data_IF_057058246143
#
_entry.id   IF_057058246143
#
_cell.length_a   1.000
_cell.length_b   1.000
_cell.length_c   1.000
_cell.angle_alpha   90.00
_cell.angle_beta   90.00
_cell.angle_gamma   90.00
#
_symmetry.space_group_name_H-M   'P 1'
#
loop_
_entity.id
_entity.type
_entity.pdbx_description
1 polymer ?
#
# COMPACT_ATOMS: atom_id res chain seq x y z
N UNK A 1 0.80 -2.71 17.53
CA UNK A 1 1.42 -1.60 16.45
C UNK A 1 2.57 -1.41 17.28
N UNK A 2 4.12 -1.82 16.61
CA UNK A 2 4.96 -2.24 17.56
C UNK A 2 5.73 -0.59 17.22
N UNK A 3 6.34 -0.26 18.75
CA UNK A 3 7.27 0.97 18.80
C UNK A 3 8.79 -0.01 18.36
N UNK A 4 9.47 1.19 17.88
CA UNK A 4 10.75 0.34 17.55
C UNK A 4 12.09 1.57 18.02
N UNK A 5 12.90 2.04 18.57
CA UNK A 5 14.00 2.75 18.20
C UNK A 5 14.91 3.11 16.68
N UNK A 6 14.55 4.28 16.56
CA UNK A 6 15.83 5.05 15.49
C UNK A 6 16.63 5.28 15.74
N UNK A 7 17.59 5.15 14.55
CA UNK A 7 18.87 5.30 14.31
C UNK A 7 19.37 6.52 14.83
N UNK A 8 20.70 7.17 15.30
CA UNK A 8 20.71 8.41 15.25
C UNK A 8 21.18 8.62 16.92
N UNK A 9 20.19 8.43 17.66
CA UNK A 9 20.15 8.71 19.30
C UNK A 9 20.99 7.58 19.90
N UNK A 10 21.53 8.38 21.14
CA UNK A 10 22.39 7.78 21.84
C UNK A 10 22.20 8.26 23.38
N UNK A 11 22.45 7.30 24.36
CA UNK A 11 22.20 7.70 25.89
C UNK A 11 23.59 8.33 26.32
N UNK A 12 23.50 9.50 26.70
CA UNK A 12 24.94 9.94 27.60
C UNK A 12 24.41 10.33 28.94
N UNK A 13 25.37 10.37 29.86
CA UNK A 13 24.73 10.50 31.43
C UNK A 13 25.66 11.90 31.78
N UNK A 14 25.46 12.84 31.84
CA UNK A 14 26.20 13.82 32.18
C UNK A 14 25.59 14.55 33.49
N UNK A 15 26.40 14.39 34.57
CA UNK A 15 26.78 14.40 36.02
C UNK A 15 25.22 13.42 36.23
N UNK A 16 24.14 13.86 37.19
CA UNK A 16 23.48 12.72 37.48
C UNK A 16 21.99 12.36 36.89
N UNK A 17 22.11 13.16 35.46
CA UNK A 17 20.98 13.20 34.55
C UNK A 17 21.16 11.89 33.23
N UNK A 18 20.72 11.35 32.58
CA UNK A 18 20.78 10.81 31.84
C UNK A 18 20.24 11.80 30.20
N UNK A 19 20.47 11.75 29.13
CA UNK A 19 20.19 12.21 28.19
C UNK A 19 19.75 11.61 26.90
N UNK A 20 18.61 11.23 25.92
CA UNK A 20 19.06 10.65 24.79
C UNK A 20 19.50 12.10 23.76
N UNK A 21 20.42 11.83 23.18
CA UNK A 21 21.27 12.75 22.53
C UNK A 21 21.18 12.55 21.10
N UNK A 22 21.18 13.00 20.05
CA UNK A 22 20.84 13.16 18.69
C UNK A 22 22.17 12.96 18.19
N UNK A 23 23.24 12.34 17.31
CA UNK A 23 24.26 11.94 16.89
C UNK A 23 24.29 11.67 15.00
N UNK A 24 25.08 11.94 14.64
CA UNK A 24 25.02 11.73 12.81
C UNK A 24 24.32 12.86 11.80
N UNK A 25 23.66 12.78 10.83
CA UNK A 25 22.43 13.06 10.69
C UNK A 25 21.73 13.33 11.56
N UNK A 26 21.19 13.54 12.44
CA UNK A 26 20.30 14.12 13.48
C UNK A 26 20.79 15.34 13.78
N UNK A 27 21.97 15.55 13.88
CA UNK A 27 22.39 16.80 14.73
C UNK A 27 22.67 17.60 13.05
N UNK A 28 22.46 17.58 12.23
CA UNK A 28 22.15 18.14 10.83
C UNK A 28 21.17 18.84 10.90
N UNK A 29 19.76 17.92 11.23
CA UNK A 29 18.34 18.12 10.98
C UNK A 29 18.00 19.00 12.31
N UNK A 30 18.70 19.64 13.24
CA UNK A 30 18.94 20.52 14.38
C UNK A 30 17.56 19.73 15.15
N UNK A 31 17.98 18.42 15.68
CA UNK A 31 17.87 17.97 16.63
C UNK A 31 17.88 17.92 17.79
N UNK A 32 17.11 18.27 18.57
CA UNK A 32 17.79 18.73 20.39
C UNK A 32 17.67 17.15 21.25
N UNK A 33 18.53 17.15 22.25
CA UNK A 33 18.69 16.30 23.37
C UNK A 33 17.28 16.42 24.24
N UNK A 34 16.72 15.06 24.46
CA UNK A 34 15.64 14.77 25.71
C UNK A 34 16.10 14.23 26.79
N UNK A 35 16.26 14.33 27.91
CA UNK A 35 16.04 14.39 29.29
C UNK A 35 15.66 13.65 29.87
N UNK A 36 15.83 12.02 30.36
CA UNK A 36 15.36 10.33 30.41
C UNK A 36 15.15 10.81 32.31
N UNK A 37 14.52 10.33 32.78
CA UNK A 37 14.11 10.12 34.23
C UNK A 37 14.67 8.29 34.12
N UNK A 38 14.04 8.25 34.98
CA UNK A 38 14.38 6.80 35.52
C UNK A 38 13.68 5.56 35.03
N UNK A 39 12.03 5.92 35.12
CA UNK A 39 11.06 5.47 34.15
C UNK A 39 11.36 5.37 32.96
N UNK A 40 11.50 6.72 32.20
CA UNK A 40 12.12 6.67 31.12
C UNK A 40 12.80 6.09 30.30
N UNK A 41 14.03 6.32 30.97
CA UNK A 41 15.37 5.07 30.74
C UNK A 41 14.79 4.21 30.83
N UNK A 42 14.15 3.72 31.54
CA UNK A 42 13.92 2.00 31.59
C UNK A 42 13.22 1.86 30.31
N UNK A 43 12.24 2.16 29.72
CA UNK A 43 10.86 1.85 28.91
C UNK A 43 11.94 2.17 27.60
N UNK A 44 12.51 3.05 27.38
CA UNK A 44 13.90 3.58 26.05
C UNK A 44 14.65 2.17 26.25
N UNK A 45 15.24 1.44 27.27
CA UNK A 45 15.70 0.08 27.31
C UNK A 45 15.30 -0.98 26.82
N UNK A 46 13.76 -0.62 26.86
CA UNK A 46 12.87 -2.21 26.80
C UNK A 46 12.94 -2.35 25.46
N UNK A 47 12.82 -0.80 24.47
CA UNK A 47 12.43 -0.38 23.08
C UNK A 47 13.41 -1.17 22.19
N UNK A 48 14.39 -0.98 22.95
CA UNK A 48 15.87 -2.12 22.15
C UNK A 48 15.13 -3.19 20.86
N UNK A 49 14.33 -4.00 21.71
CA UNK A 49 13.76 -4.94 20.56
C UNK A 49 12.47 -3.91 20.54
N UNK A 50 11.34 -4.19 18.97
CA UNK A 50 10.16 -3.67 18.80
C UNK A 50 9.30 -4.09 19.99
N UNK A 51 8.46 -3.15 20.92
CA UNK A 51 7.18 -3.59 21.66
C UNK A 51 6.32 -2.89 21.30
N UNK A 52 4.71 -3.59 21.89
CA UNK A 52 3.83 -2.82 21.81
C UNK A 52 3.81 -2.00 23.05
N UNK A 53 2.65 -1.08 22.99
CA UNK A 53 2.05 -0.09 24.23
C UNK A 53 1.68 -1.55 25.57
N UNK A 54 1.01 -2.23 25.02
CA UNK A 54 0.59 -3.62 25.95
C UNK A 54 1.94 -4.21 26.73
N UNK A 55 2.82 -4.68 25.92
CA UNK A 55 3.89 -5.50 26.29
C UNK A 55 5.04 -4.32 27.27
N UNK A 56 4.89 -3.43 26.87
CA UNK A 56 5.90 -1.99 27.46
C UNK A 56 5.13 -2.24 28.99
N UNK A 57 3.36 -2.05 29.16
CA UNK A 57 2.76 -1.88 30.51
C UNK A 57 3.37 -3.11 31.05
N UNK A 58 2.88 -4.21 30.65
CA UNK A 58 3.18 -5.46 31.44
C UNK A 58 4.07 -5.98 31.90
N UNK A 59 5.57 -5.62 31.23
CA UNK A 59 6.77 -5.27 31.75
C UNK A 59 7.22 -4.45 33.02
N UNK A 60 6.98 -3.20 32.38
CA UNK A 60 6.82 -2.33 33.73
C UNK A 60 6.21 -2.72 34.64
N UNK A 61 4.56 -2.93 34.50
CA UNK A 61 4.01 -3.36 35.64
C UNK A 61 4.64 -4.27 36.51
N UNK A 62 5.15 -5.25 36.06
CA UNK A 62 6.00 -6.53 36.34
C UNK A 62 7.58 -5.84 37.35
N UNK A 63 7.60 -5.25 36.81
CA UNK A 63 9.59 -4.82 37.52
C UNK A 63 9.09 -3.54 38.37
N UNK A 64 7.87 -2.83 38.66
CA UNK A 64 7.08 -2.22 39.79
C UNK A 64 6.40 -2.71 40.57
N UNK A 65 6.19 -4.06 40.07
CA UNK A 65 5.01 -4.53 41.21
C UNK A 65 3.38 -3.46 40.91
N UNK A 66 3.39 -3.31 40.18
CA UNK A 66 2.09 -2.73 40.06
C UNK A 66 0.82 -3.68 39.89
N UNK A 67 -0.30 -3.34 40.91
CA UNK A 67 -1.80 -3.89 40.76
C UNK A 67 -2.08 -3.46 39.81
N UNK A 68 -3.03 -4.85 39.50
CA UNK A 68 -4.01 -4.72 37.83
C UNK A 68 -5.07 -3.85 37.61
N UNK A 69 -5.26 -3.54 38.91
CA UNK A 69 -6.24 -1.95 39.17
C UNK A 69 -5.88 -0.69 38.60
N UNK A 70 -4.08 -0.41 38.83
CA UNK A 70 -3.53 0.41 38.53
C UNK A 70 -2.97 0.38 37.25
N UNK A 71 -2.75 -0.39 36.62
CA UNK A 71 -2.23 -1.09 35.11
C UNK A 71 -2.52 -0.14 33.91
N UNK A 72 -4.39 0.39 33.66
CA UNK A 72 -4.98 1.16 32.92
C UNK A 72 -4.12 3.00 33.23
N UNK A 73 -3.94 3.59 34.29
CA UNK A 73 -3.07 4.62 34.56
C UNK A 73 -2.29 4.28 33.96
N UNK A 74 -0.64 3.42 34.25
CA UNK A 74 0.63 3.37 33.70
C UNK A 74 0.31 3.07 31.99
N UNK A 75 -0.70 2.40 31.97
CA UNK A 75 -0.74 2.54 30.06
C UNK A 75 -0.83 3.58 29.82
N UNK A 76 -1.58 4.75 29.93
CA UNK A 76 -1.53 5.95 29.81
C UNK A 76 -0.52 6.63 29.96
N UNK A 77 0.46 6.57 30.39
CA UNK A 77 1.44 7.32 30.93
C UNK A 77 2.43 7.01 30.07
N UNK A 78 2.77 5.20 30.05
CA UNK A 78 3.34 4.61 29.04
C UNK A 78 2.79 4.98 27.20
N UNK A 79 1.64 5.36 26.99
CA UNK A 79 1.04 5.83 25.42
C UNK A 79 1.80 7.33 25.81
N UNK A 80 1.60 8.17 26.11
CA UNK A 80 1.88 9.79 26.05
C UNK A 80 3.44 9.36 26.20
N UNK A 81 4.11 9.01 26.66
CA UNK A 81 5.98 8.74 26.73
C UNK A 81 6.03 8.14 24.88
N UNK A 82 5.45 7.29 24.89
CA UNK A 82 5.78 6.74 23.37
C UNK A 82 5.39 7.77 22.51
N UNK A 83 4.42 8.34 22.56
CA UNK A 83 4.10 9.66 21.44
C UNK A 83 4.62 11.26 21.54
N UNK A 84 5.37 10.99 22.86
CA UNK A 84 6.61 11.65 22.69
C UNK A 84 7.83 11.93 21.81
N UNK A 85 8.10 10.55 22.14
CA UNK A 85 9.23 10.42 21.67
C UNK A 85 9.19 9.90 20.36
N UNK A 86 7.82 9.55 19.61
CA UNK A 86 7.30 9.67 18.10
C UNK A 86 7.22 11.42 17.56
N UNK A 87 7.23 12.07 18.73
CA UNK A 87 7.14 13.61 17.78
C UNK A 87 8.79 14.05 18.08
N UNK A 88 9.48 13.37 19.05
CA UNK A 88 10.78 13.91 19.32
C UNK A 88 11.66 13.05 17.94
N UNK A 89 11.14 12.07 17.58
CA UNK A 89 11.29 11.26 16.13
C UNK A 89 12.61 10.59 17.10
N UNK A 90 12.67 10.13 18.37
CA UNK A 90 13.71 8.74 18.71
C UNK A 90 13.22 7.55 18.18
N UNK A 91 12.21 7.30 18.24
CA UNK A 91 11.12 5.67 17.99
C UNK A 91 10.61 6.65 16.70
N UNK A 92 10.15 5.04 16.03
CA UNK A 92 9.16 4.71 14.59
C UNK A 92 8.16 3.94 15.46
N UNK A 93 7.32 4.25 14.67
CA UNK A 93 5.93 3.28 14.67
C UNK A 93 6.27 1.57 13.78
N UNK A 94 6.58 0.55 14.23
CA UNK A 94 6.97 -0.57 13.42
C UNK A 94 5.14 -0.61 12.99
N UNK A 95 4.63 -0.87 11.92
CA UNK A 95 3.41 -1.98 11.35
C UNK A 95 3.61 -3.06 11.80
N UNK A 96 3.51 -3.54 12.77
CA UNK A 96 3.99 -4.95 13.31
C UNK A 96 3.12 -6.30 12.24
N UNK A 97 3.23 -7.35 12.40
CA UNK A 97 2.49 -8.66 11.85
C UNK A 97 0.92 -7.88 12.02
N UNK A 98 0.29 -8.02 10.21
CA UNK A 98 -0.84 -8.15 9.61
C UNK A 98 -1.63 -8.68 11.17
N UNK A 99 -3.01 -8.06 11.58
CA UNK A 99 -3.71 -8.75 12.34
C UNK A 99 -4.77 -9.73 11.79
N UNK A 100 -4.99 -10.98 12.54
CA UNK A 100 -6.30 -11.76 11.26
C UNK A 100 -5.03 -12.88 11.08
N UNK A 101 -6.09 -13.52 10.24
CA UNK A 101 -5.30 -14.68 9.13
C UNK A 101 -5.21 -14.43 7.58
N UNK A 102 -4.61 -14.97 7.27
CA UNK A 102 -4.02 -15.10 6.03
C UNK A 102 -5.52 -15.80 4.89
N UNK A 103 -6.03 -14.91 4.75
CA UNK A 103 -7.04 -14.83 3.81
C UNK A 103 -6.83 -15.22 2.55
N UNK A 104 -5.48 -15.51 2.05
CA UNK A 104 -5.03 -16.07 0.46
C UNK A 104 -4.28 -15.22 0.25
N UNK A 105 -3.66 -16.10 -1.28
CA UNK A 105 -2.08 -15.78 -1.39
C UNK A 105 -2.75 -15.09 -3.33
N UNK A 106 -2.30 -13.85 -3.20
CA UNK A 106 -2.74 -13.45 -5.46
C UNK A 106 -1.67 -13.44 -5.36
N UNK A 107 -1.48 -13.62 -7.05
CA UNK A 107 -0.23 -13.48 -8.31
C UNK A 107 -1.00 -12.45 -9.16
N UNK A 108 -0.64 -11.80 -9.11
CA UNK A 108 -0.69 -10.53 -10.11
C UNK A 108 1.10 -10.10 -11.30
N UNK A 109 1.09 -10.29 -12.49
CA UNK A 109 1.81 -9.46 -13.04
C UNK A 109 3.54 -10.26 -12.46
N UNK A 110 3.51 -10.89 -11.81
CA UNK A 110 4.68 -11.31 -11.13
C UNK A 110 5.08 -11.06 -9.86
N UNK A 111 4.00 -10.33 -9.02
CA UNK A 111 3.87 -9.46 -7.48
C UNK A 111 2.86 -10.55 -7.00
N UNK A 112 3.61 -10.88 -5.57
CA UNK A 112 3.07 -11.51 -4.94
C UNK A 112 2.44 -11.12 -3.61
N UNK A 113 1.67 -11.43 -3.23
CA UNK A 113 0.53 -10.60 -2.81
C UNK A 113 0.00 -11.53 -1.52
N UNK A 114 0.56 -11.40 0.03
CA UNK A 114 -0.46 -12.17 1.16
C UNK A 114 -1.84 -11.12 1.34
N UNK A 115 -2.53 -11.53 1.41
CA UNK A 115 -3.95 -10.57 2.06
C UNK A 115 -4.11 -10.97 3.48
N UNK A 116 -4.53 -10.49 4.02
CA UNK A 116 -4.83 -10.84 6.20
C UNK A 116 -6.15 -9.96 6.13
N UNK A 117 -7.04 -10.35 6.46
CA UNK A 117 -8.00 -9.98 7.37
C UNK A 117 -9.22 -10.96 7.75
N UNK A 118 -10.56 -10.26 7.76
CA UNK A 118 -11.57 -11.14 7.77
C UNK A 118 -11.81 -12.71 6.80
N UNK A 119 -12.30 -13.16 6.81
CA UNK A 119 -12.85 -14.58 6.42
C UNK A 119 -13.65 -14.13 4.87
N UNK A 120 -13.23 -14.12 4.08
CA UNK A 120 -13.70 -13.98 2.61
C UNK A 120 -13.90 -12.16 2.52
N UNK A 121 -12.34 -11.54 2.92
CA UNK A 121 -12.57 -10.25 2.73
C UNK A 121 -12.05 -10.05 1.39
N UNK A 122 -11.55 -10.95 0.70
CA UNK A 122 -10.84 -10.75 -0.56
C UNK A 122 -11.88 -10.80 -1.71
N UNK A 123 -11.78 -9.88 -2.53
CA UNK A 123 -12.56 -9.58 -3.35
C UNK A 123 -13.04 -10.45 -4.20
N UNK A 124 -13.94 -10.57 -4.78
CA UNK A 124 -14.17 -11.71 -5.92
C UNK A 124 -13.55 -11.44 -7.49
N UNK A 125 -13.64 -10.13 -7.60
CA UNK A 125 -12.79 -9.52 -8.88
C UNK A 125 -11.17 -10.49 -8.63
N UNK A 126 -10.83 -10.87 -7.50
CA UNK A 126 -9.38 -11.94 -7.45
C UNK A 126 -9.09 -13.15 -7.40
N UNK A 127 -10.75 -13.65 -7.90
CA UNK A 127 -10.57 -15.09 -8.08
C UNK A 127 -9.68 -15.54 -9.11
N UNK A 128 -9.44 -15.26 -10.01
CA UNK A 128 -8.63 -15.47 -11.24
C UNK A 128 -7.20 -15.22 -10.98
N UNK A 129 -6.16 -14.25 -9.68
CA UNK A 129 -5.29 -14.47 -9.73
C UNK A 129 -5.18 -15.06 -8.15
N UNK A 130 -5.95 -15.83 -7.52
CA UNK A 130 -5.45 -16.35 -6.29
C UNK A 130 -4.64 -17.68 -6.42
N UNK A 131 -3.50 -17.50 -5.86
CA UNK A 131 -2.68 -19.08 -6.13
C UNK A 131 -2.97 -20.34 -5.03
N UNK A 132 -3.08 -21.15 -6.20
CA UNK A 132 -3.03 -22.84 -5.21
C UNK A 132 -2.40 -23.32 -4.87
N UNK A 133 -2.79 -23.41 -3.56
CA UNK A 133 -1.43 -24.55 -2.88
C UNK A 133 -1.04 -25.87 -2.84
N UNK A 134 -0.79 -25.94 -4.42
CA UNK A 134 0.00 -26.70 -5.47
C UNK A 134 1.37 -27.03 -4.94
N UNK A 135 1.71 -25.48 -4.77
CA UNK A 135 3.39 -25.77 -4.67
C UNK A 135 3.74 -24.81 -3.36
N UNK A 136 4.81 -25.86 -3.20
CA UNK A 136 5.89 -25.61 -1.80
C UNK A 136 5.17 -24.08 -0.68
N UNK A 137 4.43 -24.18 0.29
CA UNK A 137 4.31 -22.58 0.22
C UNK A 137 4.81 -21.63 1.53
N UNK A 138 6.13 -22.40 1.81
CA UNK A 138 6.92 -22.42 3.15
C UNK A 138 8.17 -21.09 2.51
N UNK A 139 8.29 -21.02 1.19
CA UNK A 139 9.64 -20.21 1.03
C UNK A 139 9.61 -19.13 0.18
N UNK A 140 8.27 -18.50 -0.53
CA UNK A 140 8.29 -17.39 -0.69
C UNK A 140 8.34 -16.51 -0.18
N UNK A 141 8.57 -15.62 0.13
CA UNK A 141 8.44 -14.02 1.04
C UNK A 141 7.94 -13.31 -0.26
N UNK A 142 6.63 -13.11 0.34
CA UNK A 142 5.38 -11.94 -0.31
C UNK A 142 6.42 -10.19 -0.68
N UNK A 143 5.58 -9.90 -1.64
CA UNK A 143 6.47 -8.74 -2.41
C UNK A 143 5.40 -7.35 -1.72
N UNK A 144 4.12 -8.21 -1.48
CA UNK A 144 3.54 -7.06 -0.48
C UNK A 144 2.57 -7.74 0.23
N UNK A 145 2.47 -7.24 1.58
CA UNK A 145 1.70 -7.72 2.85
C UNK A 145 0.62 -6.78 2.64
N UNK A 146 -0.88 -7.47 2.11
CA UNK A 146 -1.85 -6.56 2.56
C UNK A 146 -2.92 -6.57 3.74
N UNK A 147 -3.13 -5.92 4.49
CA UNK A 147 -4.01 -6.12 5.81
C UNK A 147 -5.10 -5.62 5.55
N UNK A 148 -6.62 -5.85 5.19
CA UNK A 148 -7.82 -5.52 5.03
C UNK A 148 -8.15 -5.25 6.22
N UNK A 149 -8.07 -4.13 6.81
CA UNK A 149 -8.70 -4.00 8.31
C UNK A 149 -10.24 -3.06 8.61
N UNK A 150 -11.35 -4.08 8.66
CA UNK A 150 -12.65 -3.94 9.42
C UNK A 150 -12.65 -2.88 10.37
N UNK A 151 -12.32 -1.75 10.44
CA UNK A 151 -12.31 -0.70 11.89
C UNK A 151 -11.77 0.35 10.94
N UNK A 152 -11.87 1.57 11.94
CA UNK A 152 -11.25 2.88 11.73
C UNK A 152 -10.59 2.54 12.11
N UNK A 153 -8.91 3.77 11.20
CA UNK A 153 -7.88 4.22 11.55
C UNK A 153 -7.92 4.96 12.69
N UNK A 154 -7.19 4.63 13.69
CA UNK A 154 -6.50 5.66 14.68
C UNK A 154 -6.46 7.12 14.75
N UNK A 155 -6.38 7.51 15.34
CA UNK A 155 -6.15 9.35 15.07
C UNK A 155 -4.73 9.66 14.76
N UNK A 156 -4.47 10.15 13.63
CA UNK A 156 -3.59 10.95 12.82
C UNK A 156 -3.32 12.72 13.09
N UNK A 157 -2.33 12.65 12.56
CA UNK A 157 -2.08 13.80 12.90
C UNK A 157 -1.95 14.29 11.20
N UNK A 158 -2.09 15.36 10.58
CA UNK A 158 -1.94 15.55 9.24
C UNK A 158 -0.45 15.69 8.78
N UNK A 159 -0.37 14.51 7.53
CA UNK A 159 0.96 14.71 7.03
C UNK A 159 1.06 15.73 6.38
N UNK A 160 2.55 15.89 5.50
CA UNK A 160 2.57 16.69 4.39
C UNK A 160 1.76 16.03 3.03
N UNK A 161 0.90 16.86 2.43
CA UNK A 161 -0.17 16.40 1.55
C UNK A 161 0.98 16.33 -0.16
N UNK A 162 1.04 15.23 -0.24
CA UNK A 162 1.66 15.16 -1.78
C UNK A 162 0.75 15.73 -2.94
N UNK A 163 -0.31 15.29 -3.19
CA UNK A 163 -1.15 14.77 -4.32
C UNK A 163 -2.83 15.52 -3.62
N UNK A 164 -3.40 15.98 -4.26
CA UNK A 164 -4.56 16.70 -3.99
C UNK A 164 -5.66 16.97 -4.95
N UNK A 165 -6.57 16.27 -5.48
CA UNK A 165 -7.83 16.43 -6.32
C UNK A 165 -9.24 15.77 -6.13
N UNK A 166 -10.23 15.91 -6.38
CA UNK A 166 -11.43 15.74 -6.34
C UNK A 166 -11.51 14.38 -5.53
N UNK A 167 -10.99 13.45 -6.02
CA UNK A 167 -11.44 11.95 -5.87
C UNK A 167 -10.28 11.31 -4.56
N UNK A 168 -9.35 12.02 -5.01
CA UNK A 168 -8.33 11.62 -3.68
C UNK A 168 -7.49 12.46 -3.03
N UNK A 169 -6.56 12.24 -1.90
CA UNK A 169 -5.94 13.09 -1.36
C UNK A 169 -4.65 11.82 -0.99
N UNK A 170 -3.40 12.04 -1.27
CA UNK A 170 -2.43 11.38 -1.00
C UNK A 170 -1.27 12.30 -0.23
N UNK A 171 -0.76 11.80 1.07
CA UNK A 171 0.13 12.58 1.70
C UNK A 171 1.15 11.78 2.59
N UNK A 172 2.08 12.13 2.54
CA UNK A 172 3.44 11.53 3.32
C UNK A 172 2.96 11.61 4.91
N UNK A 173 3.06 10.33 5.34
CA UNK A 173 3.12 10.38 7.18
C UNK A 173 3.66 9.40 7.74
N UNK A 174 4.33 10.03 8.46
CA UNK A 174 6.08 8.95 9.10
C UNK A 174 6.61 8.34 7.68
N UNK A 175 6.85 6.69 7.79
CA UNK A 175 7.74 6.28 7.04
C UNK A 175 6.60 5.49 5.68
N UNK A 176 5.59 6.22 5.84
CA UNK A 176 4.67 6.00 4.55
C UNK A 176 3.65 6.92 3.67
N UNK A 177 2.47 6.56 3.43
CA UNK A 177 1.76 7.39 2.43
C UNK A 177 0.63 6.91 2.98
N UNK A 178 -0.19 7.92 3.08
CA UNK A 178 -2.14 7.60 3.58
C UNK A 178 -2.78 8.00 2.10
N UNK A 179 -3.43 7.57 1.62
CA UNK A 179 -4.35 7.92 0.98
C UNK A 179 -5.90 7.89 1.13
N UNK A 180 -6.33 9.17 0.61
CA UNK A 180 -7.96 9.34 1.29
C UNK A 180 -8.52 9.48 0.24
N UNK A 181 -10.34 8.67 0.31
CA UNK A 181 -10.80 8.76 -1.22
C UNK A 181 -12.04 9.39 -0.63
N UNK A 182 -12.44 10.58 -1.95
CA UNK A 182 -13.80 11.31 -1.27
C UNK A 182 -14.87 10.33 -2.06
N UNK A 183 -14.52 9.51 -2.94
CA UNK A 183 -15.45 8.64 -3.72
C UNK A 183 -15.84 7.46 -3.35
N UNK A 184 -15.22 6.76 -2.88
CA UNK A 184 -14.96 5.26 -1.82
C UNK A 184 -15.75 5.31 -0.52
N UNK A 185 -17.32 5.46 -0.29
CA UNK A 185 -17.89 5.97 0.62
C UNK A 185 -17.83 4.37 2.22
N UNK A 186 -17.31 3.65 1.77
CA UNK A 186 -16.87 2.20 2.64
C UNK A 186 -14.87 2.50 2.61
N UNK A 187 -14.74 2.96 2.13
CA UNK A 187 -12.82 2.96 2.62
C UNK A 187 -12.64 4.29 3.59
N UNK A 188 -12.21 3.80 4.45
CA UNK A 188 -11.28 5.29 5.52
C UNK A 188 -10.72 5.95 4.71
N UNK A 189 -9.52 4.84 4.96
CA UNK A 189 -8.15 5.06 4.33
C UNK A 189 -7.09 3.59 4.06
N UNK A 190 -5.86 4.48 3.40
CA UNK A 190 -4.98 3.18 3.19
C UNK A 190 -3.77 3.72 3.88
N UNK A 191 -2.93 3.05 4.55
CA UNK A 191 -1.37 3.67 4.85
C UNK A 191 -1.06 2.61 4.00
N UNK A 192 0.32 2.61 3.46
CA UNK A 192 1.51 2.13 2.68
C UNK A 192 2.94 2.40 3.24
N UNK A 193 3.45 1.34 3.49
CA UNK A 193 4.63 1.74 3.97
C UNK A 193 5.50 2.75 2.66
N UNK A 194 6.82 3.17 2.95
CA UNK A 194 7.51 3.65 1.44
C UNK A 194 8.04 2.63 0.55
N UNK A 195 8.50 1.65 0.94
CA UNK A 195 8.83 0.77 0.73
C UNK A 195 7.61 -0.12 -0.72
N UNK A 196 6.73 -0.47 -0.41
CA UNK A 196 5.43 -0.69 -0.63
C UNK A 196 5.05 -2.05 -0.21
N UNK A 197 6.29 -2.51 0.86
CA UNK A 197 6.09 -3.96 0.91
C UNK A 197 4.60 -4.22 1.60
N UNK A 198 3.94 -3.45 2.67
CA UNK A 198 3.48 -3.56 3.63
C UNK A 198 2.24 -2.34 3.23
N UNK A 199 1.01 -2.77 3.46
CA UNK A 199 -0.17 -1.91 3.22
C UNK A 199 -1.17 -2.25 4.03
N UNK A 200 -2.21 -1.52 4.79
CA UNK A 200 -3.31 -1.43 5.51
C UNK A 200 -4.48 -0.93 5.01
N UNK A 201 -5.40 -1.14 4.52
CA UNK A 201 -6.76 -1.13 4.12
C UNK A 201 -7.99 -0.48 5.47
N UNK A 202 -8.34 0.63 5.54
CA UNK A 202 -9.06 0.68 7.04
C UNK A 202 -10.55 1.07 5.73
N UNK A 203 -11.11 -0.13 6.43
CA UNK A 203 -12.98 -0.41 5.70
C UNK A 203 -13.89 -0.08 6.57
N UNK A 204 -15.32 -0.43 6.55
CA UNK A 204 -16.05 -0.96 6.88
C UNK A 204 -16.60 -1.97 5.64
N UNK A 205 -17.32 -2.68 6.25
CA UNK A 205 -17.74 -3.79 5.85
C UNK A 205 -19.16 -3.63 4.93
N UNK A 206 -18.90 -3.93 3.35
CA UNK A 206 -20.03 -3.58 2.16
C UNK A 206 -21.31 -3.75 2.68
N UNK A 207 -22.03 -3.16 1.97
CA UNK A 207 -23.76 -2.97 2.68
C UNK A 207 -24.28 -3.83 1.80
N UNK A 208 -23.67 -3.33 -0.03
CA UNK A 208 -24.00 -3.79 -1.00
C UNK A 208 -23.00 -4.20 -1.93
N UNK A 209 -23.40 -3.87 -3.06
CA UNK A 209 -21.86 -4.30 -4.58
C UNK A 209 -21.30 -3.27 -4.69
N UNK A 210 -22.29 -2.22 -4.70
CA UNK A 210 -21.05 -0.87 -5.17
C UNK A 210 -20.03 -0.46 -4.12
N UNK A 211 -20.45 -1.00 -2.42
CA UNK A 211 -19.51 -1.14 -1.80
C UNK A 211 -18.37 -2.00 -1.66
N UNK A 212 -18.75 -3.23 -2.35
CA UNK A 212 -17.82 -4.30 -2.77
C UNK A 212 -16.31 -3.78 -3.24
N UNK A 213 -17.27 -3.09 -4.93
CA UNK A 213 -16.51 -2.68 -5.74
C UNK A 213 -15.24 -1.69 -5.32
N UNK A 214 -15.94 -1.04 -4.11
CA UNK A 214 -15.11 0.09 -3.56
C UNK A 214 -13.67 -0.24 -3.14
N UNK A 215 -13.68 -1.78 -2.51
CA UNK A 215 -12.68 -2.45 -1.64
C UNK A 215 -11.59 -2.68 -2.35
N UNK A 216 -12.32 -3.64 -3.70
CA UNK A 216 -11.67 -3.49 -4.90
C UNK A 216 -10.77 -2.53 -5.32
N UNK A 217 -11.61 -1.44 -5.75
CA UNK A 217 -11.05 -0.31 -6.50
C UNK A 217 -9.35 0.53 -5.68
N UNK A 218 -10.18 0.58 -4.53
CA UNK A 218 -8.93 0.30 -2.63
C UNK A 218 -7.50 0.12 -2.85
N UNK A 219 -7.29 -1.49 -3.69
CA UNK A 219 -6.52 -1.91 -3.61
C UNK A 219 -5.73 -1.21 -4.85
N UNK A 220 -6.80 -1.39 -6.05
CA UNK A 220 -5.63 -1.01 -7.18
C UNK A 220 -4.51 0.27 -7.10
N UNK A 221 -4.12 1.57 -6.35
CA UNK A 221 -3.50 2.31 -6.26
C UNK A 221 -1.55 1.89 -5.28
N UNK A 222 -2.62 0.72 -4.14
CA UNK A 222 -1.52 -0.01 -3.44
C UNK A 222 -0.59 -0.73 -4.71
N UNK A 223 -1.57 -1.53 -5.44
CA UNK A 223 -0.88 -2.19 -6.38
C UNK A 223 0.40 -1.73 -7.10
N UNK A 224 -0.67 -0.55 -8.26
CA UNK A 224 0.30 -0.06 -9.25
C UNK A 224 1.62 0.73 -8.41
N UNK A 225 1.07 1.09 -7.16
CA UNK A 225 2.81 1.87 -6.82
C UNK A 225 3.42 0.80 -6.45
N UNK A 226 3.57 -0.21 -6.40
CA UNK A 226 4.08 -1.27 -5.91
C UNK A 226 4.75 -1.94 -7.52
N UNK A 227 3.94 -2.05 -8.90
CA UNK A 227 4.30 -2.52 -9.91
C UNK A 227 5.44 -1.01 -10.39
N UNK A 228 4.81 -0.08 -10.46
CA UNK A 228 5.86 0.95 -10.73
C UNK A 228 7.40 1.01 -10.41
N UNK A 229 7.08 0.91 -8.86
CA UNK A 229 8.60 0.29 -8.34
C UNK A 229 9.62 -0.67 -8.79
N UNK A 230 8.73 -1.57 -9.23
CA UNK A 230 9.20 -2.68 -10.33
C UNK A 230 9.66 -2.59 -11.92
N UNK A 231 9.47 -1.34 -12.05
CA UNK A 231 9.38 -0.32 -13.65
C UNK A 231 8.71 -1.24 -14.30
N UNK A 232 7.17 -1.35 -14.09
CA UNK A 232 6.08 -1.53 -14.65
C UNK A 232 5.19 0.08 -14.66
N UNK A 233 4.92 -0.07 -15.78
CA UNK A 233 3.89 1.27 -15.67
C UNK A 233 2.06 0.55 -16.16
N UNK A 234 1.52 1.73 -15.62
CA UNK A 234 -0.06 1.45 -16.22
C UNK A 234 -0.63 2.77 -17.16
N UNK A 235 -1.07 1.96 -18.03
CA UNK A 235 -1.78 2.73 -19.12
C UNK A 235 -2.73 2.30 -19.99
N UNK A 236 -3.44 3.65 -19.48
CA UNK A 236 -4.82 4.21 -19.83
C UNK A 236 -5.30 3.51 -21.70
N UNK A 237 -5.38 2.20 -21.77
CA UNK A 237 -5.97 2.03 -23.15
C UNK A 237 -6.80 0.53 -23.27
N UNK A 238 -7.18 -0.08 -24.58
CA UNK A 238 -7.61 -1.29 -25.04
C UNK A 238 -6.50 -1.99 -25.78
N UNK A 239 -6.68 -2.89 -25.85
CA UNK A 239 -5.77 -3.84 -25.84
C UNK A 239 -6.39 -5.03 -26.26
N UNK A 240 -5.98 -5.61 -27.40
CA UNK A 240 -6.22 -6.92 -27.90
C UNK A 240 -4.85 -8.25 -28.44
N UNK A 241 -5.37 -9.03 -28.78
CA UNK A 241 -4.14 -9.86 -29.08
C UNK A 241 -4.44 -10.00 -30.59
N UNK A 242 -3.37 -9.64 -31.40
CA UNK A 242 -3.06 -10.02 -32.85
C UNK A 242 -1.60 -10.68 -33.21
N UNK A 243 -1.70 -11.94 -34.00
CA UNK A 243 -0.22 -12.29 -34.29
C UNK A 243 0.89 -12.45 -33.29
N UNK A 244 0.48 -12.92 -31.78
CA UNK A 244 1.67 -13.23 -31.02
C UNK A 244 1.34 -11.81 -30.21
N UNK A 245 1.32 -10.88 -30.78
CA UNK A 245 1.10 -9.37 -30.35
C UNK A 245 0.22 -9.21 -29.44
N UNK A 246 0.47 -7.90 -28.18
CA UNK A 246 -0.29 -7.12 -28.08
C UNK A 246 -0.69 -5.99 -28.55
N UNK A 247 -1.53 -5.77 -28.89
CA UNK A 247 -1.92 -4.43 -29.42
C UNK A 247 -2.45 -3.39 -28.97
N UNK A 248 -2.12 -2.10 -28.42
CA UNK A 248 -2.65 -1.13 -27.48
C UNK A 248 -3.07 0.22 -28.06
N UNK A 249 -4.30 0.26 -28.16
CA UNK A 249 -4.83 1.52 -28.26
C UNK A 249 -5.26 2.83 -27.40
N UNK A 250 -4.46 3.72 -27.49
CA UNK A 250 -4.49 4.86 -26.58
C UNK A 250 -4.78 6.00 -26.94
N UNK A 251 -5.36 6.84 -26.39
CA UNK A 251 -5.93 8.30 -26.74
C UNK A 251 -7.13 8.69 -25.73
N UNK A 252 -7.45 10.37 -25.71
CA UNK A 252 -8.09 10.58 -24.91
C UNK A 252 -9.56 10.01 -25.29
N UNK A 253 -10.65 10.00 -23.95
CA UNK A 253 -11.74 9.58 -24.06
C UNK A 253 -12.95 10.12 -25.15
N UNK A 254 -13.67 9.32 -25.55
CA UNK A 254 -14.37 9.11 -26.82
C UNK A 254 -13.96 9.31 -28.16
N UNK A 255 -12.70 8.94 -28.18
CA UNK A 255 -11.70 9.23 -29.02
C UNK A 255 -11.84 7.83 -30.27
N UNK A 256 -12.09 6.93 -29.64
CA UNK A 256 -13.18 5.25 -30.57
C UNK A 256 -12.56 4.26 -30.17
N UNK A 257 -11.74 4.42 -29.02
CA UNK A 257 -10.59 3.25 -28.54
C UNK A 257 -11.49 1.56 -28.58
N UNK A 258 -12.61 1.62 -27.94
CA UNK A 258 -13.24 0.97 -27.79
C UNK A 258 -14.21 0.62 -29.23
N UNK A 259 -14.70 1.39 -30.38
CA UNK A 259 -15.38 1.11 -31.61
C UNK A 259 -14.12 0.57 -32.31
N UNK A 260 -12.97 0.54 -32.23
CA UNK A 260 -11.66 0.27 -32.83
C UNK A 260 -11.32 -0.92 -32.92
N UNK A 261 -11.33 -1.66 -31.49
CA UNK A 261 -10.89 -2.51 -30.87
C UNK A 261 -12.31 -3.73 -30.87
N UNK A 262 -13.33 -3.40 -30.88
CA UNK A 262 -14.60 -3.90 -31.57
C UNK A 262 -14.49 -4.46 -33.14
N UNK A 263 -14.19 -3.23 -33.82
CA UNK A 263 -14.19 -4.16 -35.41
C UNK A 263 -12.77 -4.72 -35.53
N UNK A 264 -11.88 -4.41 -35.39
CA UNK A 264 -10.89 -5.75 -34.85
C UNK A 264 -11.26 -6.93 -34.14
N UNK A 265 -11.85 -7.38 -33.14
CA UNK A 265 -12.21 -8.60 -33.18
C UNK A 265 -13.68 -9.28 -34.10
N UNK A 266 -14.83 -7.99 -34.58
CA UNK A 266 -14.97 -8.65 -35.90
C UNK A 266 -14.57 -8.89 -36.80
N UNK A 267 -13.68 -8.27 -37.49
CA UNK A 267 -12.96 -8.68 -38.62
C UNK A 267 -11.97 -9.97 -38.28
N UNK A 268 -10.82 -9.50 -37.91
CA UNK A 268 -10.05 -10.75 -36.89
C UNK A 268 -10.10 -11.68 -36.03
N UNK A 269 -11.12 -12.16 -35.64
CA UNK A 269 -11.87 -12.92 -34.09
C UNK A 269 -10.58 -12.41 -33.28
N UNK A 270 -9.64 -11.47 -32.89
CA UNK A 270 -9.10 -11.13 -31.93
C UNK A 270 -9.77 -11.53 -30.82
N UNK A 271 -8.57 -11.76 -29.80
CA UNK A 271 -9.10 -11.78 -28.50
C UNK A 271 -8.86 -10.88 -27.92
N UNK A 272 -9.83 -10.02 -26.59
CA UNK A 272 -9.52 -8.90 -26.38
C UNK A 272 -8.76 -9.19 -24.98
N UNK A 273 -7.84 -8.20 -25.04
CA UNK A 273 -7.15 -8.77 -23.60
C UNK A 273 -7.66 -7.56 -22.65
N UNK A 274 -7.96 -6.49 -22.75
CA UNK A 274 -8.22 -5.45 -21.64
C UNK A 274 -8.65 -4.26 -22.22
N UNK A 275 -9.59 -3.70 -21.50
CA UNK A 275 -10.40 -2.62 -22.07
C UNK A 275 -9.97 -1.14 -21.60
N UNK A 276 -9.63 -1.20 -20.57
CA UNK A 276 -9.12 0.30 -20.21
C UNK A 276 -7.89 0.40 -19.54
N UNK A 277 -7.12 -0.38 -18.59
CA UNK A 277 -6.15 -0.57 -18.00
C UNK A 277 -4.91 -1.18 -18.32
N UNK A 278 -4.03 -1.16 -18.91
CA UNK A 278 -3.13 -1.97 -19.30
C UNK A 278 -1.33 -1.74 -18.44
N UNK A 279 -1.17 -2.79 -17.79
CA UNK A 279 0.30 -2.78 -17.21
C UNK A 279 1.35 -3.40 -18.22
N UNK A 280 2.28 -2.16 -18.27
CA UNK A 280 3.15 -2.58 -19.13
C UNK A 280 4.96 -2.72 -18.49
N UNK A 281 5.80 -3.85 -18.42
CA UNK A 281 6.83 -3.86 -17.98
C UNK A 281 7.36 -4.53 -19.29
N UNK A 282 9.18 -4.57 -18.62
CA UNK A 282 9.79 -4.66 -19.73
C UNK A 282 10.61 -6.29 -19.38
N UNK A 283 10.79 -7.17 -19.49
CA UNK A 283 11.16 -8.64 -19.88
C UNK A 283 12.63 -8.92 -20.82
N UNK A 284 13.68 -8.55 -20.57
CA UNK A 284 15.01 -8.77 -21.22
C UNK A 284 14.90 -7.39 -22.18
N UNK A 285 14.83 -7.89 -23.10
CA UNK A 285 14.65 -6.34 -24.38
C UNK A 285 13.10 -6.08 -24.76
N UNK A 286 12.15 -7.09 -24.44
CA UNK A 286 10.98 -6.50 -24.38
C UNK A 286 10.30 -6.25 -23.87
N UNK A 287 9.38 -5.29 -24.26
CA UNK A 287 7.86 -4.97 -23.63
C UNK A 287 6.62 -6.20 -23.43
N UNK A 288 6.28 -6.48 -22.19
CA UNK A 288 5.40 -7.03 -22.23
C UNK A 288 3.74 -6.71 -21.49
N UNK A 289 2.77 -7.12 -21.59
CA UNK A 289 1.59 -6.70 -21.40
C UNK A 289 1.10 -8.16 -20.27
N UNK A 290 0.60 -7.28 -19.06
CA UNK A 290 0.31 -7.90 -18.10
C UNK A 290 -1.10 -7.98 -17.93
N UNK A 291 -1.97 -9.20 -17.92
CA UNK A 291 -3.49 -9.73 -17.09
C UNK A 291 -3.47 -8.80 -15.42
N UNK A 292 -3.91 -7.46 -15.45
CA UNK A 292 -4.85 -7.30 -14.22
C UNK A 292 -5.98 -7.44 -13.95
N UNK A 293 -6.48 -7.41 -12.75
CA UNK A 293 -7.48 -7.97 -11.88
C UNK A 293 -8.90 -6.58 -13.13
N UNK A 294 -7.94 -4.77 -12.80
CA UNK A 294 -8.69 -3.70 -12.79
C UNK A 294 -9.03 -3.63 -14.65
N UNK A 295 -9.28 -4.79 -15.36
CA UNK A 295 -9.75 -4.53 -16.57
C UNK A 295 -10.86 -3.99 -16.98
N UNK A 296 -11.65 -3.06 -16.58
CA UNK A 296 -13.01 -3.10 -17.06
C UNK A 296 -14.04 -3.72 -17.24
N UNK A 297 -14.52 -3.25 -18.82
CA UNK A 297 -15.60 -4.59 -18.45
C UNK A 297 -15.54 -5.89 -18.91
N UNK A 298 -14.38 -5.96 -19.68
CA UNK A 298 -13.95 -6.69 -20.72
C UNK A 298 -13.17 -8.25 -19.67
N UNK A 299 -14.06 -9.21 -19.53
CA UNK A 299 -13.85 -10.44 -18.47
C UNK A 299 -13.09 -11.28 -19.37
N UNK A 300 -12.36 -11.43 -20.06
CA UNK A 300 -11.85 -12.14 -21.05
C UNK A 300 -9.99 -12.40 -20.66
N UNK A 301 -9.42 -12.99 -20.40
CA UNK A 301 -8.18 -13.43 -19.88
C UNK A 301 -7.22 -12.64 -19.09
N UNK A 302 -7.84 -12.92 -17.94
CA UNK A 302 -7.11 -12.62 -16.91
C UNK A 302 -5.38 -12.96 -16.09
N UNK A 303 -5.00 -13.67 -17.12
CA UNK A 303 -3.48 -14.43 -16.28
C UNK A 303 -2.60 -14.33 -17.76
N UNK A 304 -3.01 -14.11 -18.68
CA UNK A 304 -1.99 -14.49 -19.74
C UNK A 304 -1.33 -13.03 -20.04
N UNK A 305 0.00 -13.44 -19.82
CA UNK A 305 1.40 -12.51 -19.83
C UNK A 305 1.48 -12.71 -21.99
N UNK A 306 1.87 -11.76 -22.33
CA UNK A 306 2.26 -11.77 -23.66
C UNK A 306 3.04 -10.90 -23.97
N UNK A 307 4.12 -11.19 -24.65
CA UNK A 307 5.55 -10.43 -25.22
C UNK A 307 5.07 -10.16 -26.54
N UNK A 308 5.93 -8.67 -26.54
CA UNK A 308 5.77 -7.68 -27.23
C UNK A 308 4.51 -6.64 -27.49
N UNK A 309 4.94 -5.85 -27.68
CA UNK A 309 3.53 -4.24 -27.31
C UNK A 309 3.84 -3.32 -28.41
N UNK A 310 2.70 -3.78 -29.32
CA UNK A 310 2.46 -2.68 -30.39
C UNK A 310 1.77 -1.46 -29.70
N UNK A 311 1.95 0.05 -29.83
CA UNK A 311 1.52 0.77 -29.03
C UNK A 311 0.90 2.00 -30.21
N UNK A 312 -0.40 1.89 -30.78
CA UNK A 312 -0.88 2.97 -31.38
C UNK A 312 -1.24 4.76 -30.92
N UNK A 313 -0.83 5.42 -30.91
CA UNK A 313 -1.48 6.73 -30.02
C UNK A 313 -2.42 7.17 -31.05
N UNK A 314 -3.68 7.71 -30.54
CA UNK A 314 -4.30 8.48 -31.48
C UNK A 314 -4.23 9.94 -31.30
N UNK A 315 -3.79 10.60 -32.20
CA UNK A 315 -4.19 12.38 -32.08
C UNK A 315 -5.24 12.08 -32.78
N UNK A 316 -6.05 13.72 -32.34
CA UNK A 316 -6.96 14.07 -33.27
C UNK A 316 -6.55 14.85 -33.90
N UNK A 317 -6.52 15.10 -34.83
CA UNK A 317 -6.37 15.88 -36.46
C UNK A 317 -7.07 16.70 -36.44
N UNK A 318 -6.63 18.20 -35.81
CA UNK A 318 -7.33 19.10 -36.16
C UNK A 318 -7.53 19.21 -37.34
N UNK A 319 -8.99 19.64 -37.80
CA UNK A 319 -9.38 19.30 -38.80
C UNK A 319 -8.84 21.12 -39.58
N UNK A 320 -7.77 21.07 -40.40
CA UNK A 320 -7.84 22.26 -40.88
C UNK A 320 -9.31 22.65 -42.09
N UNK A 321 -9.65 23.79 -41.57
CA UNK A 321 -10.89 24.03 -42.51
C UNK A 321 -9.74 24.77 -44.02
N UNK A 322 -10.26 23.98 -44.50
CA UNK A 322 -10.65 24.22 -46.22
C UNK A 322 -11.64 25.18 -46.15
N UNK A 323 -11.30 26.05 -46.01
CA UNK A 323 -12.31 26.93 -47.04
C UNK A 323 -11.45 27.69 -47.72
N UNK A 324 -11.49 28.32 -48.85
CA UNK A 324 -11.14 29.48 -49.50
C UNK A 324 -12.82 29.59 -49.72
#
# INVERSE_FOLDING_TARGET
>A
MRIRRQEGYLLQKIGKTVYLLPYGQKIADQKRGMELNETALRLWEMLEQPQTVEALTDKMAAYYEIPKEEQGELAKDIEAFVQELLVFGAVRRELGCPKGSCEGRLHIAGIKIEVYGEKGCIPKQFDAFRMTDGGNPEKAIPDLILELAERLPGSRQNGTILIRNRDLTVAIWEEGYVFRFDTLKNIYEIWMKEDGSYARIYYRCPINEEEQDSLFLAIRPVFLFLAQRRGMFALHSASLLYLEKAWLFSGPSGMGKSTHTALWKKLFATPFLNGDLNLIGKEGEKFVVYGIPWCGTSKSLRRRKKSWVELYCWKRRRRKNWFL
#
